data_IF_067358883717
#
_entry.id   IF_067358883717
#
_cell.length_a   1.000
_cell.length_b   1.000
_cell.length_c   1.000
_cell.angle_alpha   90.00
_cell.angle_beta   90.00
_cell.angle_gamma   90.00
#
_symmetry.space_group_name_H-M   'P 1'
#
loop_
_entity.id
_entity.type
_entity.pdbx_description
1 polymer ?
#
# COMPACT_ATOMS: atom_id res chain seq x y z
N UNK A 1 -11.38 -2.40 6.25
CA UNK A 1 -10.01 -1.47 5.84
C UNK A 1 -8.78 -2.19 6.76
N UNK A 2 -9.06 -2.96 7.83
CA UNK A 2 -7.67 -3.66 8.75
C UNK A 2 -7.48 -4.93 8.26
N UNK A 3 -6.86 -5.15 7.15
CA UNK A 3 -6.66 -6.91 6.88
C UNK A 3 -5.22 -7.07 6.13
N UNK A 4 -4.51 -6.48 6.10
CA UNK A 4 -3.07 -6.19 6.12
C UNK A 4 -2.43 -5.53 7.10
N UNK A 5 -2.63 -4.71 8.16
CA UNK A 5 -2.24 -4.03 8.89
C UNK A 5 -1.16 -4.35 9.54
N UNK A 6 -1.21 -5.65 10.43
CA UNK A 6 -0.66 -5.96 11.45
C UNK A 6 0.20 -7.29 10.73
N UNK A 7 0.02 -7.81 9.61
CA UNK A 7 0.63 -8.73 8.92
C UNK A 7 2.08 -8.27 7.92
N UNK A 8 2.78 -9.05 8.21
CA UNK A 8 4.22 -8.71 6.93
C UNK A 8 3.91 -9.19 5.65
N UNK A 9 3.76 -8.34 4.63
CA UNK A 9 3.64 -8.66 3.56
C UNK A 9 4.69 -8.16 2.73
N UNK A 10 5.04 -8.78 1.11
CA UNK A 10 5.86 -8.55 0.09
C UNK A 10 5.58 -7.89 -0.86
N UNK A 11 5.74 -6.94 -1.42
CA UNK A 11 5.22 -6.18 -2.79
C UNK A 11 5.59 -6.22 -3.51
N UNK A 12 4.92 -7.34 -4.62
CA UNK A 12 5.77 -7.57 -5.94
C UNK A 12 4.79 -6.67 -6.98
N UNK A 13 4.24 -5.87 -6.77
CA UNK A 13 3.97 -4.40 -7.78
C UNK A 13 2.96 -3.51 -7.20
N UNK A 14 2.88 -2.39 -8.15
CA UNK A 14 2.03 -1.41 -7.75
C UNK A 14 1.99 -0.55 -8.92
N UNK A 15 0.50 -0.05 -9.21
CA UNK A 15 -0.08 0.77 -9.91
C UNK A 15 -0.80 2.25 -9.46
N UNK A 16 -1.07 3.03 -10.10
CA UNK A 16 -1.57 4.18 -9.84
C UNK A 16 -3.43 3.28 -9.69
N UNK A 17 -3.95 3.86 -9.17
CA UNK A 17 -5.33 3.19 -8.40
C UNK A 17 -6.22 4.42 -8.31
N UNK A 18 -6.43 5.50 -8.90
CA UNK A 18 -7.30 6.67 -8.10
C UNK A 18 -8.43 6.15 -7.50
N UNK A 19 -9.25 6.99 -6.59
CA UNK A 19 -10.45 6.74 -6.31
C UNK A 19 -11.37 7.38 -6.78
N UNK A 20 -12.25 7.61 -7.52
CA UNK A 20 -13.38 8.61 -8.40
C UNK A 20 -14.98 8.76 -7.49
N UNK A 21 -15.23 9.63 -6.88
CA UNK A 21 -16.73 9.55 -6.03
C UNK A 21 -17.17 10.87 -6.70
N UNK A 22 -18.18 10.71 -7.84
CA UNK A 22 -18.36 12.20 -8.22
C UNK A 22 -17.76 12.47 -8.97
N UNK A 23 -17.55 13.53 -8.51
CA UNK A 23 -16.42 14.81 -9.31
C UNK A 23 -14.90 14.95 -8.45
N UNK A 24 -14.96 13.96 -7.31
CA UNK A 24 -14.15 14.26 -6.60
C UNK A 24 -12.93 13.05 -6.90
N UNK A 25 -11.60 13.03 -7.02
CA UNK A 25 -10.61 12.38 -7.71
C UNK A 25 -9.84 12.28 -6.36
N UNK A 26 -9.47 11.12 -5.31
CA UNK A 26 -8.59 11.27 -4.72
C UNK A 26 -7.55 10.33 -5.26
N UNK A 27 -6.20 10.57 -5.20
CA UNK A 27 -5.25 9.95 -4.98
C UNK A 27 -4.81 8.20 -4.88
N UNK A 28 -4.75 7.49 -5.52
CA UNK A 28 -4.81 6.07 -4.62
C UNK A 28 -3.74 5.11 -5.32
N UNK A 29 -3.45 4.05 -4.88
CA UNK A 29 -2.34 2.69 -5.28
C UNK A 29 -3.01 1.88 -5.35
N UNK A 30 -3.20 0.90 -6.02
CA UNK A 30 -3.25 -0.49 -5.97
C UNK A 30 -1.62 -1.52 -5.68
N UNK A 31 -1.62 -2.11 -4.73
CA UNK A 31 -0.43 -2.84 -4.39
C UNK A 31 -0.84 -4.45 -4.07
N UNK A 32 -0.02 -5.32 -5.34
CA UNK A 32 -0.01 -6.72 -4.92
C UNK A 32 1.20 -7.23 -4.42
N UNK A 33 0.66 -8.14 -3.41
CA UNK A 33 1.50 -8.91 -2.76
C UNK A 33 1.93 -10.20 -2.88
N UNK A 34 3.08 -10.72 -2.99
CA UNK A 34 3.81 -12.16 -2.54
C UNK A 34 2.40 -12.98 -1.77
N UNK A 35 2.16 -12.96 -0.95
CA UNK A 35 1.38 -13.54 0.32
C UNK A 35 -0.30 -13.28 -0.17
N UNK A 36 -0.85 -13.91 -0.12
CA UNK A 36 -2.31 -14.67 -0.29
C UNK A 36 -3.31 -14.08 0.91
N UNK A 37 -3.97 -13.39 1.69
CA UNK A 37 -5.10 -12.98 2.59
C UNK A 37 -6.01 -13.06 1.85
N UNK A 38 -6.59 -14.17 3.66
CA UNK A 38 -8.39 -14.18 3.39
C UNK A 38 -9.02 -13.15 4.06
N UNK A 39 -9.70 -12.67 2.79
CA UNK A 39 -10.37 -11.21 3.04
C UNK A 39 -11.90 -11.84 2.62
N UNK A 40 -13.10 -11.65 3.57
CA UNK A 40 -14.28 -11.85 3.38
C UNK A 40 -14.30 -13.51 2.93
N UNK A 41 -14.06 -14.22 3.19
CA UNK A 41 -13.72 -15.66 3.06
C UNK A 41 -13.17 -15.87 1.47
N UNK A 42 -12.81 -14.33 0.75
CA UNK A 42 -11.81 -15.02 -0.11
C UNK A 42 -10.65 -14.09 -0.17
N UNK A 43 -9.68 -15.38 -1.03
CA UNK A 43 -8.55 -15.12 -0.94
C UNK A 43 -8.05 -13.89 -1.83
N UNK A 44 -7.12 -12.87 -1.58
CA UNK A 44 -7.09 -11.98 -2.14
C UNK A 44 -5.30 -11.57 -2.27
N UNK A 45 -4.68 -11.49 -2.90
CA UNK A 45 -3.41 -10.56 -2.86
C UNK A 45 -3.37 -8.89 -3.97
N UNK A 46 -4.62 -8.58 -3.54
CA UNK A 46 -3.96 -7.18 -4.37
C UNK A 46 -5.31 -5.94 -3.42
N UNK A 47 -4.28 -5.17 -3.03
CA UNK A 47 -5.06 -4.07 -2.21
C UNK A 47 -4.94 -2.68 -2.56
N UNK A 48 -6.04 -1.91 -3.01
CA UNK A 48 -6.10 -0.63 -2.85
C UNK A 48 -5.83 0.27 -1.57
N UNK A 49 -5.57 1.23 -2.12
CA UNK A 49 -5.21 2.13 -0.71
C UNK A 49 -5.10 3.75 -0.92
N UNK A 50 -5.54 4.70 -0.58
CA UNK A 50 -5.66 6.06 -0.54
C UNK A 50 -5.20 6.75 0.45
N UNK A 51 -4.18 6.12 1.23
CA UNK A 51 -3.69 6.40 2.49
C UNK A 51 -2.43 7.64 2.41
N UNK A 52 -2.53 8.67 2.07
CA UNK A 52 -1.34 9.75 2.09
C UNK A 52 -0.07 9.69 1.75
N UNK A 53 -0.02 8.98 3.46
CA UNK A 53 1.76 8.63 3.79
C UNK A 53 2.02 7.42 2.28
N UNK A 54 1.75 6.20 2.49
CA UNK A 54 1.44 4.91 1.57
C UNK A 54 1.85 5.39 -0.25
N UNK A 55 0.86 6.14 -0.31
CA UNK A 55 0.62 6.55 -1.94
C UNK A 55 1.57 7.73 -2.60
N UNK A 56 2.52 8.38 -1.27
CA UNK A 56 3.64 9.32 -0.89
C UNK A 56 5.01 8.59 -1.20
N UNK A 57 4.85 7.77 -0.89
CA UNK A 57 6.04 6.38 -0.62
C UNK A 57 5.97 5.87 -2.09
N UNK A 58 4.88 5.75 -2.95
CA UNK A 58 5.16 4.98 -4.04
C UNK A 58 4.89 6.32 -5.63
N UNK A 59 5.28 7.64 -4.94
CA UNK A 59 5.97 8.26 -5.30
C UNK A 59 7.00 8.68 -6.35
N UNK A 60 7.68 7.64 -5.16
CA UNK A 60 9.21 7.59 -5.72
C UNK A 60 9.49 6.75 -7.27
N UNK A 61 9.79 7.34 -8.21
CA UNK A 61 9.82 6.95 -9.17
C UNK A 61 11.10 5.78 -9.25
N UNK A 62 11.95 5.80 -8.88
CA UNK A 62 13.37 4.57 -8.33
C UNK A 62 12.38 3.14 -7.58
N UNK A 63 11.66 3.95 -6.68
CA UNK A 63 10.78 2.71 -6.16
C UNK A 63 10.07 1.53 -6.75
N UNK A 64 9.47 2.30 -7.41
CA UNK A 64 8.12 2.01 -8.66
C UNK A 64 9.04 1.20 -9.67
N UNK A 65 10.09 1.48 -10.08
CA UNK A 65 11.47 1.07 -11.30
C UNK A 65 11.32 -0.34 -10.70
N UNK A 66 11.81 -0.34 -9.35
CA UNK A 66 12.75 -1.42 -8.70
C UNK A 66 11.75 -2.41 -8.76
N UNK A 67 10.49 -2.21 -8.02
CA UNK A 67 9.38 -3.43 -8.49
C UNK A 67 9.18 -3.68 -9.06
N UNK A 68 8.51 -2.69 -9.96
CA UNK A 68 7.38 -3.04 -11.01
C UNK A 68 8.70 -4.08 -12.23
N UNK A 69 10.12 -3.16 -12.74
CA UNK A 69 10.49 -3.09 -13.98
C UNK A 69 11.45 -4.17 -13.51
N UNK A 70 12.34 -4.03 -12.50
CA UNK A 70 13.33 -5.07 -12.28
C UNK A 70 12.75 -5.68 -11.21
N UNK A 71 11.26 -5.99 -11.36
CA UNK A 71 10.96 -7.07 -10.04
C UNK A 71 11.84 -7.63 -8.78
N UNK A 72 12.17 -6.19 -8.06
CA UNK A 72 13.12 -6.39 -6.87
C UNK A 72 11.85 -6.41 -5.85
N UNK A 73 11.75 -7.36 -5.39
CA UNK A 73 10.43 -7.28 -4.31
C UNK A 73 10.98 -6.38 -3.15
N UNK A 74 9.48 -5.25 -2.69
CA UNK A 74 9.37 -4.20 -1.18
C UNK A 74 9.54 -5.41 -0.21
N UNK A 75 9.77 -5.62 0.89
CA UNK A 75 9.55 -6.18 1.23
C UNK A 75 10.23 -7.04 2.34
N UNK A 76 10.11 -7.78 3.25
CA UNK A 76 8.89 -7.50 3.79
C UNK A 76 8.38 -6.21 5.13
N UNK A 77 7.16 -5.80 4.65
CA UNK A 77 6.83 -4.74 5.05
C UNK A 77 5.60 -5.01 5.77
N UNK A 78 5.17 -3.69 6.67
CA UNK A 78 3.84 -3.94 7.44
C UNK A 78 2.87 -2.36 7.36
N UNK A 79 1.48 -2.40 7.52
CA UNK A 79 0.73 -1.00 7.90
C UNK A 79 0.71 -0.54 9.14
N UNK A 80 1.72 0.00 9.75
CA UNK A 80 1.39 0.58 10.96
C UNK A 80 0.54 1.81 11.28
N UNK A 81 0.06 1.67 12.49
CA UNK A 81 -0.56 3.44 12.54
C UNK A 81 0.36 4.05 13.50
N UNK A 82 0.89 5.57 13.12
CA UNK A 82 1.59 6.40 13.94
C UNK A 82 0.86 7.88 13.90
N UNK A 83 1.65 8.61 14.95
CA UNK A 83 1.06 9.63 15.10
C UNK A 83 2.38 10.95 14.52
N UNK A 84 1.65 11.73 13.98
CA UNK A 84 2.56 12.99 13.02
C UNK A 84 2.81 13.58 14.22
N UNK A 85 3.90 14.80 14.24
CA UNK A 85 4.41 15.52 14.91
C UNK A 85 3.28 16.46 15.26
N UNK A 86 2.03 16.95 14.61
CA UNK A 86 0.85 17.61 14.53
C UNK A 86 -0.24 16.83 15.31
N UNK A 87 0.36 15.33 15.79
CA UNK A 87 -0.66 15.26 16.74
C UNK A 87 -1.84 13.79 16.02
N UNK A 88 -2.04 14.39 14.42
CA UNK A 88 -2.90 13.67 13.69
C UNK A 88 -2.25 12.27 13.45
N UNK A 89 -3.01 10.83 13.34
CA UNK A 89 -2.85 9.51 13.25
C UNK A 89 -2.85 9.50 11.31
N UNK A 90 -1.89 8.48 11.62
CA UNK A 90 -1.95 8.13 9.82
C UNK A 90 -1.45 6.72 9.52
N UNK A 91 -1.92 6.15 8.68
CA UNK A 91 -1.11 5.05 8.35
C UNK A 91 0.25 5.01 7.57
N UNK A 92 0.96 4.69 7.84
CA UNK A 92 2.92 4.28 6.95
C UNK A 92 3.04 2.79 6.71
N UNK A 93 3.59 2.85 6.03
CA UNK A 93 4.24 0.97 5.40
C UNK A 93 5.61 1.43 6.14
N UNK A 94 5.74 0.14 6.79
CA UNK A 94 7.28 0.44 7.55
C UNK A 94 8.11 -1.11 7.19
N UNK A 95 8.96 -1.09 7.20
CA UNK A 95 10.22 -2.98 6.99
C UNK A 95 9.24 -3.39 8.77
N UNK A 96 8.73 -4.80 8.07
CA UNK A 96 8.20 -5.58 9.23
C UNK A 96 9.07 -6.35 10.18
#
# INVERSE_FOLDING_TARGET
MAKIGDQPFTITFVEDSDYTQGEIITKGVKITTKEIFEVDGNPCNKFHTTRVAIVNRFKNEKLREDVNTKQIPLGPVKCISEKSASGKNFFNLVDA
#
